data_IF_545124612516
#
_entry.id   IF_545124612516
#
_cell.length_a   1.000
_cell.length_b   1.000
_cell.length_c   1.000
_cell.angle_alpha   90.00
_cell.angle_beta   90.00
_cell.angle_gamma   90.00
#
_symmetry.space_group_name_H-M   'P 1'
#
loop_
_entity.id
_entity.type
_entity.pdbx_description
1 polymer ?
#
# COMPACT_ATOMS: atom_id res chain seq x y z
N UNK A 1 -8.66 8.38 31.83
CA UNK A 1 -9.41 8.58 30.82
C UNK A 1 -8.87 9.88 30.01
N UNK A 2 -9.09 9.78 28.48
CA UNK A 2 -8.15 10.61 27.73
C UNK A 2 -10.11 12.01 27.57
N UNK A 3 -9.21 13.20 28.32
CA UNK A 3 -10.22 13.96 28.07
C UNK A 3 -10.80 14.85 26.29
N UNK A 4 -11.60 14.79 26.58
CA UNK A 4 -12.58 14.91 25.13
C UNK A 4 -12.23 16.46 24.20
N UNK A 5 -11.24 16.93 25.33
CA UNK A 5 -10.53 18.16 24.80
C UNK A 5 -9.05 17.48 24.09
N UNK A 6 -8.88 16.45 24.25
CA UNK A 6 -7.12 15.87 24.05
C UNK A 6 -6.70 15.87 22.25
N UNK A 7 -6.70 17.24 21.80
CA UNK A 7 -6.04 16.81 20.14
C UNK A 7 -4.98 16.77 20.26
N UNK A 8 -4.26 15.62 19.05
CA UNK A 8 -2.97 15.60 18.90
C UNK A 8 -2.14 16.45 18.64
N UNK A 9 -0.77 16.90 19.19
CA UNK A 9 -0.16 18.19 19.26
C UNK A 9 0.27 17.77 17.21
N UNK A 10 -0.06 19.09 17.24
CA UNK A 10 0.05 19.69 15.86
C UNK A 10 1.40 19.04 15.15
N UNK A 11 2.46 19.50 16.07
CA UNK A 11 3.83 19.06 15.29
C UNK A 11 4.16 17.76 15.39
N UNK A 12 3.48 16.66 15.95
CA UNK A 12 3.32 14.63 15.72
C UNK A 12 2.78 14.60 14.50
N UNK A 13 1.47 15.31 14.28
CA UNK A 13 0.58 14.89 13.83
C UNK A 13 1.65 15.20 11.75
N UNK A 14 2.06 16.51 11.64
CA UNK A 14 3.33 16.71 11.16
C UNK A 14 4.10 16.11 11.17
N UNK A 15 4.65 15.53 11.49
CA UNK A 15 5.82 14.55 11.40
C UNK A 15 5.72 13.35 10.82
N UNK A 16 4.30 12.63 11.54
CA UNK A 16 3.74 11.56 10.70
C UNK A 16 4.24 11.79 9.29
N UNK A 17 2.85 13.16 8.96
CA UNK A 17 2.79 13.27 7.18
C UNK A 17 4.21 13.38 6.76
N UNK A 18 4.95 13.92 7.26
CA UNK A 18 6.22 14.45 6.24
C UNK A 18 7.42 13.54 6.26
N UNK A 19 7.11 12.16 7.48
CA UNK A 19 7.46 10.76 7.25
C UNK A 19 6.97 10.21 6.19
N UNK A 20 6.24 10.30 5.86
CA UNK A 20 4.86 8.94 5.10
C UNK A 20 4.97 9.96 3.60
N UNK A 21 4.94 11.20 3.40
CA UNK A 21 5.34 11.96 2.24
C UNK A 21 6.20 11.47 2.11
N UNK A 22 7.68 11.59 2.85
CA UNK A 22 8.95 11.38 1.99
C UNK A 22 9.46 10.14 1.82
N UNK A 23 8.76 9.01 2.23
CA UNK A 23 9.06 7.64 1.93
C UNK A 23 7.91 7.71 0.92
N UNK A 24 6.76 8.15 0.49
CA UNK A 24 5.94 8.07 -0.64
C UNK A 24 6.73 8.33 -1.66
N UNK A 25 7.21 9.19 -1.70
CA UNK A 25 8.00 10.11 -2.50
C UNK A 25 9.72 8.82 -3.19
N UNK A 26 10.25 8.73 -2.23
CA UNK A 26 11.19 7.98 -1.98
C UNK A 26 11.37 6.61 -2.83
N UNK A 27 9.66 5.90 -2.38
CA UNK A 27 9.38 5.04 -3.37
C UNK A 27 8.68 4.85 -4.45
N UNK A 28 7.93 6.01 -4.88
CA UNK A 28 7.16 6.61 -6.30
C UNK A 28 8.56 6.71 -7.33
N UNK A 29 9.80 7.53 -6.66
CA UNK A 29 10.89 8.07 -7.53
C UNK A 29 11.61 6.53 -8.06
N UNK A 30 11.54 5.17 -7.34
CA UNK A 30 11.90 4.00 -8.14
C UNK A 30 11.14 3.30 -9.10
N UNK A 31 10.19 4.51 -9.93
CA UNK A 31 9.00 3.45 -10.73
C UNK A 31 9.61 4.30 -12.08
N UNK A 32 9.46 3.50 -13.34
CA UNK A 32 10.75 4.35 -14.68
C UNK A 32 9.52 4.95 -15.77
N UNK A 33 8.61 5.03 -14.65
CA UNK A 33 7.60 5.56 -16.05
C UNK A 33 6.38 6.86 -15.36
N UNK A 34 6.86 7.26 -14.33
CA UNK A 34 6.46 8.80 -13.66
C UNK A 34 7.13 9.20 -13.34
N UNK A 35 7.02 11.05 -13.67
CA UNK A 35 7.48 12.06 -13.65
C UNK A 35 7.55 12.62 -12.73
N UNK A 36 8.44 13.89 -12.41
CA UNK A 36 8.56 14.39 -11.53
C UNK A 36 6.95 15.29 -10.56
N UNK A 37 6.38 15.63 -11.19
CA UNK A 37 4.91 15.75 -10.76
C UNK A 37 4.07 14.66 -10.21
N UNK A 38 4.14 13.51 -11.14
CA UNK A 38 3.39 12.46 -10.21
C UNK A 38 4.23 11.62 -9.25
N UNK A 39 5.10 11.77 -9.05
CA UNK A 39 6.22 11.45 -7.53
C UNK A 39 5.98 12.67 -6.65
N UNK A 40 5.83 13.43 -7.01
CA UNK A 40 4.90 14.63 -6.04
C UNK A 40 3.47 14.64 -5.39
N UNK A 41 2.78 14.26 -6.10
CA UNK A 41 1.34 13.76 -6.22
C UNK A 41 1.49 12.63 -5.04
N UNK A 42 1.91 11.39 -5.42
CA UNK A 42 1.76 10.20 -4.79
C UNK A 42 2.05 10.08 -3.50
N UNK A 43 3.68 10.84 -3.19
CA UNK A 43 4.20 11.31 -2.10
C UNK A 43 3.30 11.86 -1.39
N UNK A 44 2.65 13.21 -1.25
CA UNK A 44 1.81 13.65 -0.92
C UNK A 44 0.77 12.95 -0.56
N UNK A 45 -0.24 12.14 -1.35
CA UNK A 45 -1.26 11.43 -1.06
C UNK A 45 -0.77 10.14 0.23
N UNK A 46 0.72 10.05 -0.13
CA UNK A 46 0.95 8.29 0.68
C UNK A 46 0.76 9.38 2.18
N UNK A 47 1.61 10.70 2.51
CA UNK A 47 1.34 11.17 3.84
C UNK A 47 0.26 11.29 4.00
N UNK A 48 -0.62 12.20 3.30
CA UNK A 48 -1.49 12.58 3.74
C UNK A 48 -2.87 11.31 4.27
N UNK A 49 -2.37 10.64 3.58
CA UNK A 49 -3.49 9.51 3.28
C UNK A 49 -4.00 8.87 4.63
N UNK A 50 -3.28 8.21 5.15
CA UNK A 50 -3.52 7.63 6.59
C UNK A 50 -4.20 8.13 7.51
N UNK A 51 -4.04 10.45 7.42
CA UNK A 51 -5.32 11.07 8.11
C UNK A 51 -6.43 11.41 7.68
N UNK A 52 -6.09 11.16 6.38
CA UNK A 52 -7.60 11.19 5.49
C UNK A 52 -8.55 10.34 5.70
N UNK A 53 -7.96 8.91 5.59
CA UNK A 53 -9.45 8.27 5.69
C UNK A 53 -9.57 7.88 7.22
N UNK A 54 -8.48 7.95 8.35
CA UNK A 54 -9.01 7.94 9.49
C UNK A 54 -10.07 8.92 9.78
N UNK A 55 -9.55 10.25 9.76
CA UNK A 55 -10.51 11.18 9.72
C UNK A 55 -12.00 11.21 9.12
N UNK A 56 -12.43 10.64 7.67
CA UNK A 56 -13.17 10.14 7.16
C UNK A 56 -14.02 9.16 7.96
N UNK A 57 -13.80 8.26 8.72
CA UNK A 57 -13.79 7.10 9.49
C UNK A 57 -14.29 7.62 10.61
N UNK A 58 -14.12 8.65 11.47
CA UNK A 58 -14.49 9.50 12.25
C UNK A 58 -15.34 10.62 11.73
N UNK A 59 -15.57 10.67 11.13
CA UNK A 59 -17.05 11.75 10.70
C UNK A 59 -16.58 13.43 10.59
N UNK A 60 -15.84 13.23 10.81
CA UNK A 60 -14.57 14.61 11.00
C UNK A 60 -13.66 15.12 9.72
N UNK A 61 -13.94 16.36 9.62
CA UNK A 61 -13.14 17.49 8.39
C UNK A 61 -11.84 16.84 8.67
N UNK A 62 -11.17 16.00 7.60
CA UNK A 62 -10.08 16.33 7.70
C UNK A 62 -8.55 16.93 7.99
N UNK A 63 -8.20 17.01 8.59
CA UNK A 63 -6.97 18.04 9.08
C UNK A 63 -6.14 18.52 7.65
N UNK A 64 -6.27 17.60 6.81
CA UNK A 64 -5.06 17.94 5.28
C UNK A 64 -5.80 19.17 5.09
N UNK A 65 -6.92 19.18 4.42
CA UNK A 65 -7.89 20.25 4.35
C UNK A 65 -8.43 21.32 5.29
N UNK A 66 -8.24 21.11 6.99
CA UNK A 66 -8.36 22.68 7.83
C UNK A 66 -7.68 23.24 7.53
N UNK A 67 -6.08 22.74 7.62
CA UNK A 67 -4.96 23.89 7.59
C UNK A 67 -3.88 23.59 6.65
N UNK A 68 -3.53 24.74 6.09
CA UNK A 68 -2.31 24.73 5.05
C UNK A 68 -1.56 23.97 5.41
N UNK A 69 -0.46 23.96 6.73
CA UNK A 69 0.77 23.70 7.34
C UNK A 69 0.91 21.86 6.59
N UNK A 70 -0.12 21.33 6.67
CA UNK A 70 -0.14 19.16 6.28
C UNK A 70 0.23 19.59 4.86
N UNK A 71 -0.69 20.08 3.78
CA UNK A 71 -0.47 20.27 2.47
C UNK A 71 1.38 20.48 2.17
N UNK A 72 1.55 21.77 2.60
CA UNK A 72 3.21 22.28 2.92
C UNK A 72 4.48 21.48 3.12
N UNK A 73 3.41 20.75 4.23
CA UNK A 73 4.84 19.95 4.83
C UNK A 73 4.79 18.17 3.76
N UNK A 74 3.86 18.16 3.63
CA UNK A 74 3.26 17.10 2.77
C UNK A 74 4.40 16.99 0.91
N UNK A 75 4.00 18.50 0.91
CA UNK A 75 4.53 18.12 -0.74
C UNK A 75 5.93 18.50 -0.43
N UNK A 76 6.22 19.87 0.59
CA UNK A 76 8.06 20.09 1.03
C UNK A 76 8.43 18.61 1.06
N UNK A 77 8.23 17.73 2.04
CA UNK A 77 8.67 16.16 2.65
C UNK A 77 8.68 15.00 0.95
N UNK A 78 7.78 15.40 0.25
CA UNK A 78 7.71 14.79 -0.89
C UNK A 78 8.77 15.02 -2.23
N UNK A 79 8.81 16.05 -2.24
CA UNK A 79 10.40 17.02 -2.68
C UNK A 79 11.47 16.27 -2.31
N UNK A 80 11.87 16.63 -0.88
CA UNK A 80 13.24 15.96 -0.34
C UNK A 80 12.89 14.69 -0.82
N UNK A 81 12.12 13.80 -0.30
CA UNK A 81 11.84 12.28 -0.66
C UNK A 81 12.51 12.01 -2.05
N UNK A 82 11.98 12.82 -2.68
CA UNK A 82 12.44 12.74 -4.48
C UNK A 82 14.00 12.62 -4.40
N UNK A 83 14.02 13.74 -3.70
CA UNK A 83 15.66 14.68 -4.46
C UNK A 83 16.67 13.60 -3.61
N UNK A 84 16.43 12.92 -2.02
CA UNK A 84 17.05 11.70 -1.35
C UNK A 84 17.04 10.76 -2.13
N UNK A 85 16.19 10.29 -3.30
CA UNK A 85 16.27 8.86 -3.99
C UNK A 85 17.47 9.08 -5.12
N UNK A 86 17.33 10.10 -5.65
CA UNK A 86 18.78 10.43 -6.61
C UNK A 86 19.53 10.44 -6.25
N UNK A 87 19.82 10.79 -4.95
CA UNK A 87 21.33 11.02 -4.34
C UNK A 87 22.11 9.80 -3.60
N UNK A 88 20.80 9.02 -3.39
CA UNK A 88 21.33 7.37 -2.04
C UNK A 88 21.53 6.36 -3.44
N UNK A 89 22.21 5.93 -3.42
CA UNK A 89 22.59 4.61 -4.41
C UNK A 89 21.73 3.54 -3.45
N UNK A 90 21.35 3.32 -2.32
CA UNK A 90 20.88 2.50 -1.73
C UNK A 90 19.65 3.03 -1.03
N UNK A 91 18.46 3.06 -1.57
CA UNK A 91 16.73 3.88 -0.55
C UNK A 91 16.46 2.66 0.00
N UNK A 92 16.30 1.33 -0.23
CA UNK A 92 15.40 0.62 0.26
C UNK A 92 15.54 0.00 1.49
N UNK A 93 16.49 0.41 2.02
CA UNK A 93 16.73 -0.03 3.63
C UNK A 93 15.69 1.40 4.33
N UNK A 94 16.45 2.16 3.74
CA UNK A 94 15.82 3.74 4.35
C UNK A 94 14.07 3.85 4.19
N UNK A 95 13.75 3.36 2.70
CA UNK A 95 12.43 3.76 2.28
C UNK A 95 11.53 2.50 3.25
N UNK A 96 12.34 1.27 3.74
CA UNK A 96 11.88 0.38 4.98
C UNK A 96 11.78 1.17 6.19
N UNK A 97 12.45 1.41 6.66
CA UNK A 97 12.88 2.16 8.04
C UNK A 97 11.23 3.37 8.27
N UNK A 98 11.54 4.24 7.36
CA UNK A 98 10.77 5.13 7.12
C UNK A 98 9.18 4.94 7.00
N UNK A 99 8.70 3.63 6.41
CA UNK A 99 7.70 3.24 6.04
C UNK A 99 7.18 2.60 7.57
N UNK A 100 8.18 1.90 8.41
CA UNK A 100 7.94 1.06 9.65
C UNK A 100 7.32 2.06 10.66
N UNK A 101 8.43 3.33 10.80
CA UNK A 101 7.77 4.86 11.83
C UNK A 101 6.34 5.39 11.40
N UNK A 102 6.20 5.45 9.89
CA UNK A 102 5.14 5.91 9.66
C UNK A 102 3.95 5.45 9.73
N UNK A 103 4.25 3.61 10.00
CA UNK A 103 2.41 3.13 10.35
C UNK A 103 2.53 2.77 11.87
N UNK A 104 3.68 3.14 12.30
CA UNK A 104 3.85 3.01 13.71
C UNK A 104 3.25 4.80 14.49
N UNK A 105 3.30 5.57 13.74
CA UNK A 105 2.98 6.94 13.62
C UNK A 105 1.70 7.03 13.40
N UNK A 106 1.01 7.07 12.68
CA UNK A 106 0.02 6.65 12.33
C UNK A 106 -1.40 6.27 12.98
N UNK A 107 -0.68 5.05 13.64
CA UNK A 107 -1.62 3.44 13.90
C UNK A 107 -1.80 4.19 15.31
N UNK A 108 -0.57 4.88 16.30
CA UNK A 108 -0.89 5.52 17.50
C UNK A 108 -1.90 7.27 17.67
N UNK A 109 -1.65 7.87 16.34
CA UNK A 109 -2.22 9.33 16.37
C UNK A 109 -3.88 8.62 16.21
N UNK A 110 -4.14 7.68 14.96
CA UNK A 110 -5.68 7.51 14.58
C UNK A 110 -6.26 6.30 15.92
N UNK A 111 -5.45 5.73 16.96
CA UNK A 111 -6.07 5.14 17.80
C UNK A 111 -6.41 6.18 19.17
N UNK A 112 -5.29 6.85 19.15
CA UNK A 112 -5.57 7.87 20.26
C UNK A 112 -6.72 8.91 19.67
N UNK A 113 -6.76 9.47 19.01
CA UNK A 113 -8.02 10.39 18.63
C UNK A 113 -9.23 9.70 18.62
N UNK A 114 -9.13 8.27 17.82
CA UNK A 114 -10.75 7.56 18.46
C UNK A 114 -10.88 7.40 19.56
N UNK A 115 -10.08 7.40 20.47
CA UNK A 115 -10.31 7.10 21.89
C UNK A 115 -10.98 8.54 22.44
N UNK A 116 -9.90 9.32 22.31
CA UNK A 116 -10.65 10.78 22.62
C UNK A 116 -11.66 11.33 22.26
N UNK A 117 -12.49 10.76 21.22
CA UNK A 117 -13.35 10.58 20.68
C UNK A 117 -14.63 9.59 21.07
N UNK A 118 -14.60 9.02 22.44
CA UNK A 118 -15.42 8.53 22.89
C UNK A 118 -15.82 7.22 22.66
N UNK A 119 -15.03 6.57 20.98
CA UNK A 119 -15.14 5.26 20.89
C UNK A 119 -14.53 4.16 21.67
N UNK A 120 -15.44 2.99 21.59
CA UNK A 120 -14.92 1.89 22.33
C UNK A 120 -13.80 1.78 21.93
N UNK A 121 -12.62 0.26 22.58
CA UNK A 121 -11.98 -0.04 22.09
C UNK A 121 -11.73 -0.37 20.92
N UNK A 122 -12.45 -1.69 20.56
CA UNK A 122 -12.36 -2.32 19.46
C UNK A 122 -11.74 -1.49 17.92
N UNK A 123 -13.44 -0.83 18.07
CA UNK A 123 -13.26 0.27 16.96
C UNK A 123 -12.10 1.49 16.89
N UNK A 124 -11.65 1.38 17.69
CA UNK A 124 -10.50 2.43 17.73
C UNK A 124 -8.93 2.08 17.60
N UNK A 125 -9.03 0.67 17.97
CA UNK A 125 -7.81 -0.52 17.37
C UNK A 125 -8.24 -0.38 15.77
N UNK A 126 -9.33 -0.61 15.20
CA UNK A 126 -9.60 -0.61 13.71
C UNK A 126 -9.74 0.30 12.95
N UNK A 127 -9.79 1.77 13.73
CA UNK A 127 -9.09 2.99 13.03
C UNK A 127 -7.92 3.52 12.97
N UNK A 128 -7.20 2.99 14.10
CA UNK A 128 -5.43 3.34 14.59
C UNK A 128 -5.01 2.53 13.07
N UNK A 129 -5.19 1.04 13.06
CA UNK A 129 -4.57 0.15 11.84
C UNK A 129 -5.17 0.85 10.88
N UNK A 130 -6.48 1.55 10.02
CA UNK A 130 -6.50 1.56 9.20
C UNK A 130 -6.08 3.05 8.28
N UNK A 131 -5.99 4.04 9.81
CA UNK A 131 -5.39 5.08 9.31
C UNK A 131 -3.33 5.25 9.33
N UNK A 132 -2.71 3.80 10.02
CA UNK A 132 -1.19 3.37 9.98
C UNK A 132 -1.08 2.97 8.38
N UNK A 133 -2.16 2.01 7.61
CA UNK A 133 -1.95 1.30 6.39
C UNK A 133 -2.42 2.34 5.42
N UNK A 134 -2.84 3.01 5.73
CA UNK A 134 -4.00 4.02 4.44
C UNK A 134 -3.29 4.77 3.49
N UNK A 135 -2.21 5.56 4.01
CA UNK A 135 -1.18 5.83 3.02
C UNK A 135 -0.25 4.87 2.40
N UNK A 136 -0.02 3.92 2.89
CA UNK A 136 0.44 2.93 1.67
C UNK A 136 -0.18 2.28 0.82
N UNK A 137 -1.60 2.38 1.44
CA UNK A 137 -2.65 1.60 0.33
C UNK A 137 -3.08 2.73 -0.33
N UNK A 138 -2.99 3.57 -0.28
CA UNK A 138 -3.09 4.87 -1.44
C UNK A 138 -2.18 5.16 -2.54
N UNK A 139 -0.94 5.02 -2.03
CA UNK A 139 0.18 4.86 -2.39
C UNK A 139 0.29 3.58 -4.00
N UNK A 140 0.19 2.75 -3.12
CA UNK A 140 0.24 1.16 -3.95
C UNK A 140 -0.81 0.96 -5.32
N UNK A 141 -2.04 1.74 -4.63
CA UNK A 141 -3.17 1.87 -5.73
C UNK A 141 -3.20 2.83 -6.88
N UNK A 142 -2.00 3.88 -6.55
CA UNK A 142 -1.74 5.20 -7.37
C UNK A 142 -1.08 4.78 -8.34
N UNK A 143 0.23 3.62 -7.54
CA UNK A 143 1.58 2.83 -8.58
C UNK A 143 0.52 2.13 -9.36
N UNK A 144 -0.66 1.60 -9.03
CA UNK A 144 -1.14 0.35 -9.65
C UNK A 144 -0.40 -0.84 -9.93
N UNK A 145 0.02 -1.14 -8.45
CA UNK A 145 0.87 -2.43 -7.72
C UNK A 145 -0.04 -3.05 -6.37
N UNK A 146 0.38 -4.07 -6.70
CA UNK A 146 -0.36 -5.29 -5.73
C UNK A 146 -0.02 -4.22 -4.11
N UNK A 147 -1.24 -3.89 -3.69
CA UNK A 147 -1.44 -3.60 -2.47
C UNK A 147 -0.41 -4.28 -1.48
N UNK A 148 0.27 -3.81 -0.25
CA UNK A 148 1.50 -4.23 0.12
C UNK A 148 0.29 -5.32 1.60
N UNK A 149 -0.38 -4.60 1.87
CA UNK A 149 -1.13 -5.28 3.29
C UNK A 149 -1.81 -6.55 2.69
N UNK A 150 -2.26 -6.53 1.26
CA UNK A 150 -3.08 -8.05 0.94
C UNK A 150 -2.01 -8.89 0.08
N UNK A 151 -0.55 -8.51 0.22
CA UNK A 151 0.67 -9.64 0.06
C UNK A 151 0.79 -10.56 1.24
N UNK A 152 1.16 -12.18 0.59
CA UNK A 152 1.62 -13.10 1.45
C UNK A 152 3.07 -12.16 1.90
N UNK A 153 3.90 -11.70 2.73
CA UNK A 153 5.03 -11.75 3.30
C UNK A 153 5.17 -10.41 3.85
N UNK A 154 3.96 -9.37 4.47
CA UNK A 154 4.53 -8.59 4.76
C UNK A 154 3.81 -8.04 6.32
N UNK A 155 3.17 -9.02 6.65
CA UNK A 155 2.87 -8.83 8.62
C UNK A 155 2.63 -7.36 8.53
N UNK A 156 1.91 -6.49 7.54
CA UNK A 156 1.98 -4.95 7.59
C UNK A 156 1.20 -4.86 8.75
N UNK A 157 -0.18 -5.29 8.42
CA UNK A 157 -1.67 -4.98 8.82
C UNK A 157 -0.94 -5.18 10.49
N UNK A 158 -0.57 -6.73 10.54
CA UNK A 158 -0.41 -7.21 11.78
C UNK A 158 0.18 -6.50 13.03
N UNK A 159 1.65 -5.95 12.24
CA UNK A 159 2.49 -5.10 12.76
C UNK A 159 1.90 -3.82 13.24
N UNK A 160 0.98 -3.47 12.72
CA UNK A 160 0.34 -2.15 12.82
C UNK A 160 -0.91 -2.53 14.20
N UNK A 161 -1.31 -3.60 14.13
CA UNK A 161 -2.63 -3.93 14.86
C UNK A 161 -1.61 -4.33 16.88
N UNK A 162 -0.96 -5.06 16.23
CA UNK A 162 -0.40 -5.41 17.69
C UNK A 162 0.32 -4.42 18.62
N UNK A 163 0.81 -3.08 17.56
CA UNK A 163 1.15 -1.69 17.65
C UNK A 163 0.26 -0.75 18.85
N UNK A 164 -1.05 -0.78 17.92
CA UNK A 164 -1.65 0.00 18.16
C UNK A 164 -2.74 -0.83 19.43
N UNK A 165 -2.79 -2.02 19.79
CA UNK A 165 -2.74 -2.93 20.87
C UNK A 165 -2.40 -3.01 22.23
N UNK A 166 -1.03 -2.89 21.44
CA UNK A 166 0.13 -2.14 23.31
C UNK A 166 -0.29 -0.53 23.33
N UNK A 167 -0.23 0.37 22.91
CA UNK A 167 -0.76 1.61 23.25
C UNK A 167 -2.13 1.72 24.05
N UNK A 168 -3.51 0.86 23.19
CA UNK A 168 -4.57 1.28 24.11
C UNK A 168 -4.05 -0.21 25.52
N UNK A 169 -3.32 -0.70 25.68
CA UNK A 169 -3.24 -1.96 26.57
C UNK A 169 -2.57 -0.66 28.05
N UNK A 170 -1.56 0.17 27.20
CA UNK A 170 -0.37 1.16 27.80
C UNK A 170 -2.01 2.32 28.44
N UNK A 171 -2.45 2.72 27.73
CA UNK A 171 -3.52 3.17 28.66
C UNK A 171 -4.44 2.82 29.38
N UNK A 172 -5.32 1.44 29.38
CA UNK A 172 -6.12 1.02 30.14
C UNK A 172 -4.86 0.54 31.61
N UNK A 173 -3.93 0.74 31.63
CA UNK A 173 -3.26 0.79 32.51
C UNK A 173 -2.59 2.29 33.41
N UNK A 174 -3.06 3.34 32.75
CA UNK A 174 -2.73 4.43 32.89
C UNK A 174 -1.67 5.39 32.55
N UNK A 175 -1.06 4.48 31.81
CA UNK A 175 0.67 5.26 31.34
C UNK A 175 -0.04 6.66 30.61
N UNK A 176 1.18 7.72 30.37
CA UNK A 176 0.71 8.73 29.42
C UNK A 176 0.59 8.71 28.35
N UNK A 177 -0.44 8.78 27.68
CA UNK A 177 -0.41 8.83 26.25
C UNK A 177 0.59 9.09 25.61
N UNK A 178 1.65 10.06 25.77
CA UNK A 178 2.70 10.25 25.10
C UNK A 178 3.93 8.92 25.43
N UNK A 179 4.00 8.89 26.34
CA UNK A 179 5.08 7.62 26.81
C UNK A 179 4.08 6.25 26.07
N UNK A 180 2.70 5.74 25.77
CA UNK A 180 1.97 4.87 25.07
C UNK A 180 1.99 5.24 23.52
N UNK A 181 1.86 6.17 22.65
CA UNK A 181 2.15 6.17 21.66
C UNK A 181 3.77 6.24 21.50
N UNK A 182 4.62 6.81 22.02
CA UNK A 182 6.29 6.32 21.32
C UNK A 182 6.05 4.44 21.54
N UNK A 183 5.85 4.11 22.58
CA UNK A 183 5.90 2.73 22.67
C UNK A 183 5.14 1.74 21.32
N UNK A 184 3.95 2.36 21.12
CA UNK A 184 3.35 1.83 20.09
C UNK A 184 4.19 1.89 18.43
N UNK A 185 4.82 3.03 18.17
CA UNK A 185 5.47 3.11 16.76
C UNK A 185 6.94 2.26 17.29
N UNK A 186 7.72 1.94 18.53
CA UNK A 186 8.90 1.51 18.96
C UNK A 186 8.40 -0.12 18.23
N UNK A 187 7.28 -0.78 19.12
CA UNK A 187 6.90 -1.75 18.63
C UNK A 187 6.25 -2.39 17.22
N UNK A 188 5.73 -1.22 16.62
CA UNK A 188 5.61 -1.59 15.56
C UNK A 188 6.08 -1.65 14.69
N UNK A 189 7.49 -0.57 14.61
CA UNK A 189 8.72 -0.46 13.85
C UNK A 189 9.30 -1.88 13.98
N UNK A 190 9.63 -1.91 15.72
CA UNK A 190 10.44 -2.78 15.35
C UNK A 190 9.81 -4.30 14.44
N UNK A 191 8.92 -4.69 15.19
CA UNK A 191 7.85 -5.77 14.47
C UNK A 191 7.78 -6.24 12.98
N UNK A 192 7.83 -4.69 12.13
CA UNK A 192 7.81 -4.51 11.05
C UNK A 192 9.28 -5.10 10.54
N UNK A 193 9.98 -4.55 10.80
CA UNK A 193 11.80 -4.74 10.47
C UNK A 193 12.21 -5.83 10.59
N UNK A 194 11.82 -6.19 11.86
CA UNK A 194 11.96 -8.08 11.53
C UNK A 194 11.75 -8.76 10.93
N UNK A 195 9.90 -8.74 10.33
CA UNK A 195 9.29 -8.96 9.51
C UNK A 195 9.42 -9.44 8.38
N UNK A 196 10.70 -8.01 7.37
CA UNK A 196 10.94 -8.24 6.44
C UNK A 196 12.70 -8.40 6.64
N UNK A 197 13.19 -8.35 7.61
CA UNK A 197 14.66 -9.02 7.77
C UNK A 197 14.42 -10.33 7.81
N UNK A 198 13.94 -11.52 8.37
CA UNK A 198 13.55 -12.45 8.82
C UNK A 198 12.25 -12.96 7.62
N UNK A 199 11.21 -12.33 6.98
CA UNK A 199 10.88 -12.96 5.58
C UNK A 199 9.68 -13.31 6.32
N UNK A 200 8.99 -13.07 7.52
CA UNK A 200 7.93 -13.49 8.46
C UNK A 200 6.75 -13.46 7.49
N UNK A 201 5.69 -14.32 6.84
CA UNK A 201 4.38 -14.23 6.03
C UNK A 201 3.65 -14.89 6.72
N UNK A 202 2.76 -14.57 6.68
CA UNK A 202 0.85 -15.36 7.43
C UNK A 202 0.75 -16.00 6.11
N UNK A 203 0.33 -17.71 6.86
CA UNK A 203 0.13 -18.50 6.16
C UNK A 203 -0.65 -18.34 4.88
N UNK A 204 -0.38 -18.82 3.31
CA UNK A 204 -1.07 -18.45 1.88
C UNK A 204 -2.24 -19.56 2.78
N UNK A 205 -3.83 -18.65 2.15
CA UNK A 205 -5.24 -19.62 2.02
C UNK A 205 -5.00 -20.91 0.90
N UNK A 206 -3.86 -21.80 0.96
CA UNK A 206 -3.45 -23.18 0.34
C UNK A 206 -4.50 -23.94 -0.02
N UNK A 207 -5.68 -23.74 0.63
CA UNK A 207 -6.96 -24.38 0.78
C UNK A 207 -7.73 -23.99 -0.29
N UNK A 208 -7.62 -22.61 -0.60
CA UNK A 208 -8.73 -22.46 -2.19
C UNK A 208 -7.87 -22.70 -3.01
N UNK A 209 -6.80 -22.75 -3.58
CA UNK A 209 -6.14 -22.92 -4.38
C UNK A 209 -6.16 -24.53 -4.74
N UNK A 210 -5.35 -25.04 -3.53
CA UNK A 210 -5.93 -26.75 -4.10
C UNK A 210 -7.20 -27.13 -4.61
N UNK A 211 -8.47 -26.22 -4.20
CA UNK A 211 -9.82 -26.93 -4.77
C UNK A 211 -9.66 -26.13 -6.01
N UNK A 212 -9.09 -24.93 -6.50
CA UNK A 212 -8.73 -24.50 -7.84
C UNK A 212 -8.19 -25.07 -8.65
N UNK A 213 -6.69 -25.99 -8.21
CA UNK A 213 -6.51 -26.65 -8.73
C UNK A 213 -6.57 -28.28 -9.33
N UNK A 214 -7.26 -28.53 -8.58
CA UNK A 214 -8.32 -29.73 -8.37
C UNK A 214 -9.56 -29.53 -9.19
N UNK A 215 -10.14 -28.44 -9.71
CA UNK A 215 -11.34 -28.66 -10.56
C UNK A 215 -10.47 -28.21 -11.56
N UNK A 216 -9.34 -27.71 -11.75
CA UNK A 216 -8.43 -27.37 -13.24
C UNK A 216 -8.63 -28.94 -13.78
N UNK A 217 -8.04 -29.45 -13.06
CA UNK A 217 -7.55 -30.68 -13.48
C UNK A 217 -8.52 -31.68 -14.19
N UNK A 218 -9.61 -31.90 -12.91
CA UNK A 218 -11.01 -31.89 -13.38
C UNK A 218 -11.27 -31.74 -14.42
N UNK A 219 -11.13 -30.09 -15.15
CA UNK A 219 -11.75 -29.77 -16.25
C UNK A 219 -11.22 -30.35 -17.20
N UNK A 220 -9.65 -30.02 -16.93
CA UNK A 220 -8.63 -31.19 -18.11
C UNK A 220 -9.21 -32.19 -18.62
N UNK A 221 -9.35 -33.43 -17.11
CA UNK A 221 -9.58 -34.71 -17.60
C UNK A 221 -10.75 -34.67 -18.59
N UNK A 222 -11.74 -34.06 -17.98
CA UNK A 222 -12.76 -34.41 -18.70
C UNK A 222 -13.37 -33.72 -20.10
N UNK A 223 -12.41 -32.33 -20.41
CA UNK A 223 -11.65 -31.79 -21.74
C UNK A 223 -11.50 -33.27 -22.38
N UNK A 224 -10.13 -33.62 -22.01
CA UNK A 224 -9.31 -34.97 -22.54
C UNK A 224 -10.32 -35.99 -22.91
N UNK A 225 -11.07 -36.47 -22.07
CA UNK A 225 -12.10 -37.27 -22.23
C UNK A 225 -12.92 -37.53 -23.14
N UNK A 226 -13.26 -36.26 -22.89
CA UNK A 226 -14.52 -35.49 -23.98
C UNK A 226 -13.83 -35.53 -25.46
N UNK A 227 -12.58 -35.35 -26.17
CA UNK A 227 -11.78 -35.57 -26.79
C UNK A 227 -11.92 -36.10 -27.51
N UNK A 228 -11.05 -37.41 -26.75
CA UNK A 228 -11.26 -39.32 -26.96
C UNK A 228 -12.24 -39.59 -27.32
N UNK A 229 -13.22 -39.42 -26.85
CA UNK A 229 -14.39 -40.13 -27.29
C UNK A 229 -15.27 -39.16 -28.38
N UNK A 230 -14.65 -38.56 -28.86
CA UNK A 230 -15.57 -37.82 -29.83
C UNK A 230 -16.71 -37.05 -29.83
N UNK A 231 -16.81 -36.42 -28.33
CA UNK A 231 -18.30 -36.27 -27.91
C UNK A 231 -18.22 -34.70 -28.28
N UNK A 232 -16.57 -33.71 -28.25
CA UNK A 232 -16.36 -32.58 -28.36
C UNK A 232 -15.51 -32.76 -29.96
N UNK A 233 -16.16 -32.18 -30.95
CA UNK A 233 -15.25 -31.54 -31.71
C UNK A 233 -14.39 -30.35 -31.79
N UNK A 234 -13.32 -30.08 -31.60
CA UNK A 234 -13.02 -28.35 -31.37
C UNK A 234 -12.70 -28.57 -33.07
N UNK A 235 -13.68 -28.06 -33.27
CA UNK A 235 -13.35 -27.36 -34.67
C UNK A 235 -12.70 -25.73 -34.28
N UNK A 236 -11.33 -25.59 -34.80
CA UNK A 236 -10.47 -24.60 -34.01
C UNK A 236 -10.58 -23.52 -35.54
N UNK A 237 -11.30 -22.52 -35.40
CA UNK A 237 -11.31 -21.73 -36.58
C UNK A 237 -9.74 -21.01 -36.74
N UNK A 238 -8.89 -21.10 -37.26
CA UNK A 238 -7.54 -20.68 -37.51
C UNK A 238 -8.08 -19.06 -38.19
N UNK A 239 -8.62 -18.53 -38.63
CA UNK A 239 -9.14 -17.17 -38.83
C UNK A 239 -8.84 -16.24 -38.05
N UNK A 240 -9.89 -16.78 -36.74
CA UNK A 240 -9.48 -15.75 -35.28
C UNK A 240 -8.13 -15.48 -34.99
N UNK A 241 -7.19 -16.63 -34.93
CA UNK A 241 -5.71 -16.41 -34.14
C UNK A 241 -4.60 -16.18 -35.41
N UNK A 242 -5.41 -15.27 -36.59
CA UNK A 242 -4.73 -14.51 -37.32
C UNK A 242 -4.43 -13.14 -36.96
N UNK A 243 -3.51 -12.70 -36.12
CA UNK A 243 -3.43 -11.40 -35.54
C UNK A 243 -3.18 -10.55 -37.30
N UNK A 244 -3.86 -9.48 -37.38
CA UNK A 244 -3.87 -8.63 -38.56
C UNK A 244 -2.79 -7.75 -38.50
N UNK A 245 -1.81 -7.69 -37.45
CA UNK A 245 -0.65 -6.88 -37.68
C UNK A 245 0.60 -7.56 -37.94
N UNK A 246 0.63 -8.87 -38.21
CA UNK A 246 1.43 -9.62 -38.93
C UNK A 246 1.71 -10.32 -40.32
N UNK A 247 0.67 -9.71 -41.27
CA UNK A 247 1.16 -9.52 -42.34
C UNK A 247 2.17 -8.72 -43.02
N UNK A 248 3.19 -9.35 -43.35
CA UNK A 248 4.28 -8.35 -44.11
C UNK A 248 3.84 -7.16 -45.10
N UNK A 249 4.58 -6.30 -45.30
CA UNK A 249 3.86 -5.42 -46.27
C UNK A 249 4.08 -5.96 -47.60
N UNK A 250 3.09 -5.68 -48.20
CA UNK A 250 2.67 -6.31 -49.54
C UNK A 250 3.95 -6.01 -50.24
N UNK A 251 5.23 -6.55 -50.53
CA UNK A 251 6.03 -5.80 -51.72
C UNK A 251 5.85 -6.05 -53.07
N UNK A 252 5.68 -4.62 -53.43
CA UNK A 252 5.89 -3.87 -54.67
C UNK A 252 6.97 -4.73 -54.84
N UNK A 253 6.31 -5.87 -56.50
CA UNK A 253 7.21 -6.42 -57.17
C UNK A 253 8.39 -5.33 -58.14
N UNK A 254 8.95 -5.72 -58.94
CA UNK A 254 9.77 -4.34 -59.42
C UNK A 254 9.14 -4.55 -60.89
N UNK A 255 9.01 -3.52 -61.09
CA UNK A 255 8.89 -2.86 -62.41
C UNK A 255 9.38 -3.64 -63.41
N UNK A 256 9.38 -4.55 -64.27
CA UNK A 256 10.27 -4.86 -65.52
C UNK A 256 10.54 -3.17 -66.45
N UNK A 257 11.95 -3.17 -67.28
CA UNK A 257 12.24 -2.01 -67.79
C UNK A 257 11.74 -2.44 -69.26
N UNK A 258 10.70 -1.22 -69.69
CA UNK A 258 10.40 -1.45 -71.31
C UNK A 258 11.38 -0.70 -72.38
N UNK A 259 11.59 -2.02 -72.93
CA UNK A 259 12.69 -1.45 -74.20
C UNK A 259 11.75 -0.81 -75.14
N UNK A 260 12.29 0.06 -75.42
CA UNK A 260 11.93 1.39 -76.52
C UNK A 260 12.97 2.46 -76.96
#
# INVERSE_FOLDING_TARGET
MLDETFRTPLPIDLIAVGVGSLQGAMFAAGFKRIDLLGVAIIGTASGIGGGFLRDILLGVTPASFSENLYLIVATGAAFIGMLLSRLLEKVDPLITVLDALSIGMFGAIGTTKALAMGLPVVPALFIGTVSAVGGGVLRDVMLNIPIALMHVGSLYAVASLVGVSTLAALLALGVPVMIAGVACVIVTAVLRLLAVRFGWSLPEQRALSRIRLRRQRQVEQVIEEALHTGAITVELDLRELRDPDLDPPSGGGPEAPSRG
#
